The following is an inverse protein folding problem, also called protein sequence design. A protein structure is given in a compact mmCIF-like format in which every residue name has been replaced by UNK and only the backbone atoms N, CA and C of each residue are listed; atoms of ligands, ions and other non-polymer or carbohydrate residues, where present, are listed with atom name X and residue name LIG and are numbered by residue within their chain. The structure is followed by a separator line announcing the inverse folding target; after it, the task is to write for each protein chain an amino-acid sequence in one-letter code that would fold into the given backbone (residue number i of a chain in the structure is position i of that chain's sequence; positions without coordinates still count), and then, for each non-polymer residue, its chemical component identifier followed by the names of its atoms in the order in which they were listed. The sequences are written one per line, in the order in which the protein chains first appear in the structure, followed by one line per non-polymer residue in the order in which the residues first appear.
data_IF_245843189392
#
_entry.id   IF_245843189392
#
_cell.length_a   1.000
_cell.length_b   1.000
_cell.length_c   1.000
_cell.angle_alpha   90.00
_cell.angle_beta   90.00
_cell.angle_gamma   90.00
#
_symmetry.space_group_name_H-M   'P 1'
#
loop_
_entity.id
_entity.type
_entity.pdbx_description
1 polymer ?
#
# COMPACT_ATOMS: atom_id res chain seq x y z
N UNK A 1 -80.92 -56.56 3.56
CA UNK A 1 -80.01 -55.91 3.81
C UNK A 1 -78.51 -56.09 4.14
N UNK A 2 -77.49 -54.99 3.41
CA UNK A 2 -76.22 -54.50 3.57
C UNK A 2 -75.23 -55.57 3.38
N UNK A 3 -74.69 -55.23 2.01
CA UNK A 3 -73.38 -55.56 1.90
C UNK A 3 -72.37 -55.04 2.99
N UNK A 4 -71.25 -56.21 3.39
CA UNK A 4 -70.03 -55.23 3.77
C UNK A 4 -68.67 -55.62 2.87
N UNK A 5 -67.97 -54.76 2.21
CA UNK A 5 -66.74 -55.09 1.54
C UNK A 5 -65.50 -54.61 2.46
N UNK A 6 -64.67 -55.44 2.08
CA UNK A 6 -63.16 -55.52 2.58
C UNK A 6 -62.46 -53.73 2.17
N UNK A 7 -61.81 -52.90 2.45
CA UNK A 7 -61.04 -52.81 1.39
C UNK A 7 -59.07 -52.25 2.59
N UNK A 8 -58.01 -52.60 2.65
CA UNK A 8 -56.56 -52.45 3.07
C UNK A 8 -56.51 -50.86 2.36
N UNK A 9 -55.46 -49.72 3.89
CA UNK A 9 -55.73 -48.33 3.25
C UNK A 9 -53.77 -48.45 3.48
N UNK A 10 -53.42 -48.63 2.64
CA UNK A 10 -51.84 -47.94 2.48
C UNK A 10 -52.25 -46.44 2.31
N UNK A 11 -51.45 -45.68 3.09
CA UNK A 11 -50.89 -44.34 2.80
C UNK A 11 -50.00 -44.48 2.68
N UNK A 12 -50.11 -43.27 1.84
CA UNK A 12 -49.29 -42.23 0.93
C UNK A 12 -49.22 -40.84 1.89
N UNK A 13 -48.38 -40.77 3.06
CA UNK A 13 -48.46 -39.21 2.80
C UNK A 13 -47.65 -38.06 1.91
N UNK A 14 -48.13 -37.98 1.47
CA UNK A 14 -48.21 -36.44 0.90
C UNK A 14 -47.34 -35.24 1.62
N UNK A 15 -46.37 -35.05 1.86
CA UNK A 15 -45.98 -34.13 2.37
C UNK A 15 -46.15 -32.65 1.86
N UNK A 16 -46.90 -32.18 2.18
CA UNK A 16 -47.44 -30.45 2.33
C UNK A 16 -45.65 -29.70 2.28
N UNK A 17 -45.15 -29.81 1.06
CA UNK A 17 -44.47 -28.61 0.74
C UNK A 17 -45.14 -27.54 1.47
N UNK A 18 -44.38 -26.72 2.50
CA UNK A 18 -44.78 -25.16 2.95
C UNK A 18 -44.81 -24.13 1.58
N UNK A 19 -45.79 -23.81 1.47
CA UNK A 19 -46.31 -22.57 0.10
C UNK A 19 -45.31 -21.32 0.86
N UNK A 20 -43.99 -21.15 0.72
CA UNK A 20 -43.17 -20.02 0.52
C UNK A 20 -42.96 -20.14 -0.75
N UNK A 21 -43.58 -18.56 -1.41
CA UNK A 21 -42.87 -18.32 -2.81
C UNK A 21 -41.42 -18.58 -3.10
N UNK A 22 -41.35 -19.63 -3.68
CA UNK A 22 -39.83 -19.52 -4.58
C UNK A 22 -40.16 -18.36 -5.20
N UNK A 23 -39.47 -16.96 -4.80
CA UNK A 23 -39.55 -15.99 -5.99
C UNK A 23 -38.19 -16.69 -7.12
N UNK A 24 -38.95 -16.40 -8.11
CA UNK A 24 -37.51 -17.08 -9.34
C UNK A 24 -37.02 -15.95 -9.59
N UNK A 25 -34.81 -16.39 -9.29
CA UNK A 25 -33.96 -15.70 -9.67
C UNK A 25 -34.25 -13.82 -10.84
N UNK A 26 -34.95 -14.82 -11.44
CA UNK A 26 -35.53 -13.93 -12.72
C UNK A 26 -36.51 -12.44 -12.21
N UNK A 27 -37.65 -13.15 -11.68
CA UNK A 27 -38.21 -12.30 -10.79
C UNK A 27 -37.44 -11.00 -10.00
N UNK A 28 -36.77 -11.53 -9.18
CA UNK A 28 -35.46 -10.90 -8.16
C UNK A 28 -34.91 -10.00 -8.84
N UNK A 29 -34.83 -10.48 -10.32
CA UNK A 29 -34.03 -9.37 -11.13
C UNK A 29 -34.93 -8.11 -11.46
N UNK A 30 -35.95 -8.38 -11.60
CA UNK A 30 -37.21 -7.73 -12.31
C UNK A 30 -36.69 -8.19 -13.77
N UNK A 31 -36.66 -8.96 -14.40
CA UNK A 31 -35.99 -9.44 -15.80
C UNK A 31 -36.93 -9.62 -16.51
N UNK A 32 -37.93 -10.18 -16.17
CA UNK A 32 -39.17 -11.70 -16.46
C UNK A 32 -39.93 -10.60 -17.47
N UNK A 33 -39.98 -9.50 -17.86
CA UNK A 33 -41.47 -8.66 -18.43
C UNK A 33 -41.20 -7.96 -19.89
N UNK A 34 -39.44 -8.80 -20.62
CA UNK A 34 -39.72 -8.89 -21.85
C UNK A 34 -39.65 -10.15 -22.71
N UNK A 35 -39.60 -10.07 -24.04
CA UNK A 35 -39.93 -11.07 -25.11
C UNK A 35 -38.74 -12.17 -24.75
N UNK A 36 -37.60 -12.31 -23.91
CA UNK A 36 -36.08 -12.93 -23.47
C UNK A 36 -36.47 -13.39 -22.20
N UNK A 37 -36.80 -13.86 -21.44
CA UNK A 37 -37.02 -14.27 -19.85
C UNK A 37 -36.00 -15.06 -20.19
N UNK A 38 -35.38 -14.93 -18.93
CA UNK A 38 -34.03 -15.51 -18.64
C UNK A 38 -33.73 -16.38 -17.24
N UNK A 39 -33.95 -17.25 -17.43
CA UNK A 39 -34.20 -18.65 -17.00
C UNK A 39 -33.24 -18.89 -15.81
N UNK A 40 -33.20 -18.59 -14.45
CA UNK A 40 -32.24 -19.54 -13.26
C UNK A 40 -31.14 -20.43 -13.90
N UNK A 41 -31.69 -21.25 -14.55
CA UNK A 41 -30.09 -21.89 -15.19
C UNK A 41 -29.50 -21.38 -15.73
N UNK A 42 -30.02 -20.23 -16.73
CA UNK A 42 -29.24 -19.41 -17.61
C UNK A 42 -28.07 -18.59 -16.97
N UNK A 43 -29.06 -18.19 -15.58
CA UNK A 43 -28.03 -16.98 -14.84
C UNK A 43 -26.80 -18.17 -13.79
N UNK A 44 -27.14 -18.73 -13.63
CA UNK A 44 -26.02 -19.49 -12.87
C UNK A 44 -25.08 -19.94 -13.65
N UNK A 45 -25.05 -20.62 -14.93
CA UNK A 45 -24.29 -20.73 -16.04
C UNK A 45 -23.50 -19.31 -16.47
N UNK A 46 -24.08 -18.29 -16.54
CA UNK A 46 -23.25 -17.31 -16.78
C UNK A 46 -22.56 -16.70 -15.97
N UNK A 47 -22.67 -17.20 -14.50
CA UNK A 47 -22.02 -17.17 -13.42
C UNK A 47 -20.52 -17.58 -13.15
N UNK A 48 -21.33 -18.75 -13.68
CA UNK A 48 -20.01 -20.55 -13.55
C UNK A 48 -19.50 -20.40 -14.50
N UNK A 49 -19.46 -19.36 -15.44
CA UNK A 49 -18.46 -19.26 -17.16
C UNK A 49 -17.03 -18.81 -16.07
N UNK A 50 -16.50 -18.37 -14.91
CA UNK A 50 -15.50 -17.61 -14.31
C UNK A 50 -14.95 -18.06 -13.03
N UNK A 51 -15.93 -18.93 -12.23
CA UNK A 51 -15.68 -19.23 -10.82
C UNK A 51 -15.06 -20.68 -11.04
N UNK A 52 -14.20 -20.75 -10.02
CA UNK A 52 -13.38 -22.38 -9.50
C UNK A 52 -14.28 -23.10 -8.76
N UNK A 53 -15.45 -22.88 -8.11
CA UNK A 53 -16.10 -23.00 -7.15
C UNK A 53 -17.60 -22.98 -8.21
N UNK A 54 -18.13 -24.32 -8.19
CA UNK A 54 -19.30 -23.79 -9.25
C UNK A 54 -20.40 -24.04 -8.23
N UNK A 55 -21.11 -23.02 -8.04
CA UNK A 55 -22.38 -22.47 -8.20
C UNK A 55 -23.85 -23.70 -8.40
N UNK A 56 -24.28 -24.37 -6.90
CA UNK A 56 -25.35 -25.23 -7.25
C UNK A 56 -26.76 -24.48 -7.01
N UNK A 57 -26.97 -23.38 -6.62
CA UNK A 57 -28.06 -23.41 -6.59
C UNK A 57 -27.68 -21.29 -5.89
N UNK A 58 -28.86 -20.29 -6.15
CA UNK A 58 -28.81 -19.39 -5.54
C UNK A 58 -30.38 -19.05 -4.92
N UNK A 59 -30.14 -18.20 -3.44
CA UNK A 59 -31.43 -18.34 -2.90
C UNK A 59 -31.90 -16.69 -2.51
N UNK A 60 -32.66 -16.09 -2.82
CA UNK A 60 -32.79 -15.20 -2.41
C UNK A 60 -33.04 -14.88 -1.14
N UNK A 61 -32.54 -14.25 -0.37
CA UNK A 61 -32.93 -13.81 1.07
C UNK A 61 -33.43 -12.50 1.34
N UNK A 62 -33.78 -11.63 0.14
CA UNK A 62 -34.65 -10.49 0.95
C UNK A 62 -35.32 -9.99 -0.36
N UNK A 63 -35.87 -8.51 0.17
CA UNK A 63 -36.03 -7.94 -1.24
C UNK A 63 -35.56 -7.13 -1.93
N UNK A 64 -35.56 -6.88 -3.36
CA UNK A 64 -35.20 -5.86 -4.42
C UNK A 64 -35.08 -4.70 -4.39
N UNK A 65 -33.81 -4.51 -4.72
CA UNK A 65 -33.47 -3.20 -4.42
C UNK A 65 -33.31 -2.14 -5.59
N UNK A 66 -33.72 -1.30 -6.09
CA UNK A 66 -33.33 -0.90 -7.38
C UNK A 66 -32.25 0.49 -6.93
N UNK A 67 -31.34 0.13 -7.50
CA UNK A 67 -30.14 1.21 -7.90
C UNK A 67 -30.26 1.92 -8.62
N UNK A 68 -29.36 2.77 -8.55
CA UNK A 68 -29.67 4.13 -9.16
C UNK A 68 -29.66 3.77 -10.34
N UNK A 69 -30.10 4.54 -11.56
CA UNK A 69 -30.10 3.96 -12.97
C UNK A 69 -31.05 2.47 -13.60
N UNK A 70 -30.10 1.68 -14.19
CA UNK A 70 -30.57 0.81 -15.11
C UNK A 70 -30.05 -0.38 -14.24
N UNK A 71 -30.20 -0.32 -12.75
CA UNK A 71 -29.41 -1.84 -12.12
C UNK A 71 -30.63 -2.11 -10.82
N UNK A 72 -30.18 -3.35 -10.58
CA UNK A 72 -31.57 -3.88 -9.98
C UNK A 72 -30.23 -4.74 -9.12
N UNK A 73 -30.49 -4.96 -7.65
CA UNK A 73 -29.93 -5.97 -6.62
C UNK A 73 -30.45 -6.55 -5.83
N UNK A 74 -30.57 -8.03 -5.69
CA UNK A 74 -31.29 -8.63 -4.91
C UNK A 74 -30.13 -9.46 -4.01
N UNK A 75 -30.58 -9.58 -2.73
CA UNK A 75 -29.67 -9.90 -1.97
C UNK A 75 -30.21 -11.33 -2.01
N UNK A 76 -28.65 -12.64 -1.48
CA UNK A 76 -29.16 -13.74 -2.01
C UNK A 76 -27.90 -14.05 -1.43
N UNK A 77 -28.30 -15.53 -0.55
CA UNK A 77 -27.20 -16.92 -0.23
C UNK A 77 -27.38 -17.85 -2.10
N UNK A 78 -25.95 -18.27 -1.77
CA UNK A 78 -25.41 -18.88 -2.77
C UNK A 78 -24.55 -20.29 -2.18
N UNK A 79 -24.96 -21.36 -2.70
CA UNK A 79 -24.75 -22.23 -2.15
C UNK A 79 -23.43 -23.32 -3.53
N UNK A 80 -22.39 -23.62 -3.38
CA UNK A 80 -21.44 -24.35 -4.51
C UNK A 80 -21.48 -25.48 -4.04
N UNK A 81 -21.21 -25.98 -5.44
CA UNK A 81 -21.16 -27.39 -5.53
C UNK A 81 -20.68 -28.27 -4.33
N UNK A 82 -19.67 -28.05 -3.68
CA UNK A 82 -18.65 -28.56 -2.33
C UNK A 82 -19.46 -28.46 -1.25
N UNK A 83 -20.59 -27.63 -0.93
CA UNK A 83 -21.92 -27.77 -0.03
C UNK A 83 -21.76 -26.85 0.79
N UNK A 84 -20.56 -25.94 0.64
CA UNK A 84 -20.25 -23.86 1.39
C UNK A 84 -21.26 -23.57 0.47
N UNK A 85 -21.36 -22.14 1.44
CA UNK A 85 -22.18 -21.31 1.65
C UNK A 85 -22.23 -19.81 1.55
N UNK A 86 -22.44 -18.58 1.19
CA UNK A 86 -22.00 -17.43 0.80
C UNK A 86 -22.97 -16.39 0.93
N UNK A 87 -22.99 -15.34 1.58
CA UNK A 87 -24.07 -14.25 1.31
C UNK A 87 -23.07 -13.19 0.79
N UNK A 88 -24.22 -12.47 -0.20
CA UNK A 88 -24.04 -11.63 -1.43
C UNK A 88 -24.91 -10.92 -1.95
N UNK A 89 -25.11 -10.43 -3.30
CA UNK A 89 -25.92 -9.34 -3.74
C UNK A 89 -25.75 -9.87 -5.31
N UNK A 90 -27.25 -10.41 -5.81
CA UNK A 90 -26.98 -11.19 -7.16
C UNK A 90 -27.16 -9.33 -8.22
N UNK A 91 -26.74 -8.82 -8.86
CA UNK A 91 -26.58 -7.30 -9.79
C UNK A 91 -27.10 -7.52 -11.11
N UNK A 92 -27.95 -7.09 -11.51
CA UNK A 92 -27.97 -6.56 -13.10
C UNK A 92 -28.18 -5.61 -13.20
N UNK A 93 -27.50 -5.46 -14.68
CA UNK A 93 -27.13 -4.11 -15.13
C UNK A 93 -27.72 -4.10 -16.42
N UNK A 94 -28.43 -3.26 -17.18
CA UNK A 94 -29.21 -3.08 -18.29
C UNK A 94 -30.35 -3.20 -18.45
N UNK A 95 -31.00 -2.98 -17.23
CA UNK A 95 -32.71 -3.46 -17.34
C UNK A 95 -33.39 -3.25 -18.51
N UNK A 96 -33.07 -2.05 -19.37
CA UNK A 96 -33.76 -1.55 -20.25
C UNK A 96 -32.78 -1.60 -21.81
N UNK A 97 -31.59 -2.40 -21.82
CA UNK A 97 -30.47 -2.91 -22.89
C UNK A 97 -30.92 -3.98 -23.36
N UNK A 98 -30.66 -4.64 -24.46
CA UNK A 98 -30.28 -5.97 -25.05
C UNK A 98 -29.25 -6.40 -24.59
N UNK A 99 -28.10 -6.30 -23.91
CA UNK A 99 -27.14 -6.68 -23.18
C UNK A 99 -27.52 -6.40 -21.78
N UNK A 100 -27.82 -7.56 -21.29
CA UNK A 100 -27.75 -7.61 -19.80
C UNK A 100 -26.82 -8.18 -18.91
N UNK A 101 -26.26 -7.69 -18.45
CA UNK A 101 -24.79 -7.99 -17.83
C UNK A 101 -25.41 -8.15 -16.37
N UNK A 102 -24.97 -9.47 -15.71
CA UNK A 102 -25.47 -10.47 -14.19
C UNK A 102 -23.88 -10.45 -13.69
N UNK A 103 -23.77 -9.67 -12.74
CA UNK A 103 -22.57 -9.84 -11.94
C UNK A 103 -23.10 -10.59 -10.59
N UNK A 104 -22.37 -11.37 -9.98
CA UNK A 104 -22.54 -11.88 -8.45
C UNK A 104 -21.32 -10.94 -8.21
N UNK A 105 -22.18 -10.45 -6.77
CA UNK A 105 -20.77 -9.68 -5.52
C UNK A 105 -20.79 -10.54 -4.33
N UNK A 106 -19.81 -10.91 -3.67
CA UNK A 106 -19.69 -11.24 -2.36
C UNK A 106 -19.68 -10.55 -1.39
N UNK A 107 -20.50 -10.53 -0.33
CA UNK A 107 -20.26 -9.71 0.78
C UNK A 107 -19.12 -9.73 1.10
N UNK A 108 -18.43 -10.95 1.70
CA UNK A 108 -16.75 -10.91 1.88
C UNK A 108 -15.48 -10.72 1.28
N UNK A 109 -15.81 -10.59 -0.14
CA UNK A 109 -14.78 -9.40 -0.83
C UNK A 109 -15.13 -8.26 -1.14
N UNK A 110 -16.50 -8.03 -0.59
CA UNK A 110 -16.68 -6.41 -0.77
C UNK A 110 -16.02 -5.44 0.20
N UNK A 111 -16.47 -6.16 1.28
CA UNK A 111 -15.90 -5.72 2.37
C UNK A 111 -14.19 -5.31 2.69
N UNK A 112 -13.86 -6.51 1.97
CA UNK A 112 -12.11 -7.07 2.01
C UNK A 112 -11.62 -5.75 0.80
N UNK A 113 -12.50 -5.58 -0.19
CA UNK A 113 -12.11 -4.71 -1.21
C UNK A 113 -12.09 -3.14 -0.55
N UNK A 114 -13.24 -2.79 0.29
CA UNK A 114 -13.18 -1.25 0.66
C UNK A 114 -11.73 -1.21 1.52
N UNK A 115 -11.83 -2.42 2.48
CA UNK A 115 -10.77 -1.57 4.11
C UNK A 115 -9.40 -2.02 2.81
N UNK A 116 -9.25 -2.33 1.76
CA UNK A 116 -8.03 -2.93 1.38
C UNK A 116 -7.72 -1.10 0.59
N UNK A 117 -8.48 -0.37 -0.03
CA UNK A 117 -8.76 0.80 -1.41
C UNK A 117 -8.27 1.91 0.36
N UNK A 118 -9.19 1.67 1.08
CA UNK A 118 -9.06 2.61 2.63
C UNK A 118 -7.87 2.70 3.07
N UNK A 119 -6.99 1.43 3.42
CA UNK A 119 -6.10 1.47 3.90
C UNK A 119 -4.52 1.93 2.73
N UNK A 120 -4.91 1.32 1.67
CA UNK A 120 -4.31 2.52 0.20
C UNK A 120 -4.48 3.70 0.49
N UNK A 121 -5.36 4.29 0.27
CA UNK A 121 -5.41 5.99 0.45
C UNK A 121 -4.73 6.38 2.23
N UNK A 122 -5.21 5.55 3.34
CA UNK A 122 -4.11 5.99 4.20
C UNK A 122 -2.86 5.79 4.02
N UNK A 123 -2.32 4.70 3.20
CA UNK A 123 -1.03 4.73 3.18
C UNK A 123 -0.39 5.69 2.48
N UNK A 124 -1.10 6.40 1.25
CA UNK A 124 -0.57 7.11 0.43
C UNK A 124 -0.47 8.71 1.05
N UNK A 125 -1.75 8.94 1.75
CA UNK A 125 -1.90 10.19 2.88
C UNK A 125 -0.22 10.41 3.72
N UNK A 126 0.05 9.06 4.01
CA UNK A 126 1.25 8.81 5.24
C UNK A 126 2.61 9.25 4.55
N UNK A 127 2.47 8.05 3.38
CA UNK A 127 3.73 8.85 2.42
C UNK A 127 3.83 10.22 1.87
N UNK A 128 2.91 10.89 1.65
CA UNK A 128 3.09 12.46 1.63
C UNK A 128 3.32 13.03 2.33
N UNK A 129 2.73 13.14 3.37
CA UNK A 129 3.35 13.38 5.10
C UNK A 129 4.74 13.33 5.34
N UNK A 130 5.62 12.11 5.37
CA UNK A 130 6.62 11.43 5.36
C UNK A 130 7.19 12.27 4.73
N UNK A 131 7.40 12.34 3.07
CA UNK A 131 8.09 13.52 1.88
C UNK A 131 7.89 15.13 2.54
N UNK A 132 6.72 15.39 2.63
CA UNK A 132 6.45 16.76 3.12
C UNK A 132 7.25 17.40 4.28
N UNK A 133 7.61 16.42 4.99
CA UNK A 133 8.45 16.38 6.29
C UNK A 133 9.47 16.34 6.00
N UNK A 134 10.31 15.83 5.37
CA UNK A 134 11.45 15.46 4.43
C UNK A 134 12.05 16.41 3.83
N UNK A 135 11.11 17.33 3.02
CA UNK A 135 11.67 18.38 2.10
C UNK A 135 11.87 19.35 2.65
N UNK A 136 10.58 19.81 3.84
CA UNK A 136 10.70 20.58 4.69
C UNK A 136 12.13 20.80 5.65
N UNK A 137 12.45 19.84 6.53
CA UNK A 137 14.07 19.71 6.59
C UNK A 137 15.07 19.83 6.34
N UNK A 138 15.07 19.33 4.63
CA UNK A 138 16.02 19.65 4.07
C UNK A 138 15.96 21.22 3.87
N UNK A 139 14.81 21.60 3.58
CA UNK A 139 15.27 23.24 3.23
C UNK A 139 15.36 24.09 4.20
N UNK A 140 15.25 23.62 5.77
CA UNK A 140 15.55 24.32 7.24
C UNK A 140 17.34 24.05 6.96
N UNK A 141 17.71 22.61 6.86
CA UNK A 141 19.05 22.47 6.81
C UNK A 141 19.72 23.39 5.80
N UNK A 142 19.08 23.42 4.74
CA UNK A 142 20.07 24.23 3.21
C UNK A 142 19.57 25.78 4.14
N UNK A 143 18.65 26.75 4.12
CA UNK A 143 19.09 28.09 5.32
C UNK A 143 19.47 28.31 6.21
N UNK A 144 19.70 27.12 7.33
CA UNK A 144 20.71 27.07 8.50
C UNK A 144 22.13 27.14 7.77
N UNK A 145 22.60 26.26 6.88
CA UNK A 145 23.92 26.23 6.36
C UNK A 145 23.83 27.23 5.63
N UNK A 146 23.59 28.11 5.17
CA UNK A 146 23.87 29.35 4.27
C UNK A 146 24.08 30.76 4.92
N UNK A 147 22.60 30.53 5.98
CA UNK A 147 23.09 31.70 6.77
C UNK A 147 23.91 31.77 8.07
N UNK A 148 24.29 30.78 8.25
CA UNK A 148 25.34 30.68 9.35
C UNK A 148 26.44 31.65 9.35
N UNK A 149 26.40 32.60 10.77
CA UNK A 149 27.33 33.69 11.12
C UNK A 149 28.96 32.93 10.68
N UNK A 150 29.97 33.58 9.72
CA UNK A 150 31.52 33.28 9.78
C UNK A 150 32.18 33.32 11.43
N UNK A 151 31.31 34.44 11.97
CA UNK A 151 31.64 35.00 13.15
C UNK A 151 31.48 33.24 14.40
N UNK A 152 30.07 33.32 14.33
CA UNK A 152 29.95 31.84 15.10
C UNK A 152 30.20 30.64 14.50
N UNK A 153 30.42 30.50 13.32
CA UNK A 153 31.45 29.18 12.67
C UNK A 153 32.74 29.67 11.89
N UNK A 154 33.40 30.25 12.48
CA UNK A 154 34.66 30.58 11.46
C UNK A 154 35.54 29.39 10.56
N UNK A 155 35.27 27.82 10.68
CA UNK A 155 35.49 26.98 9.98
C UNK A 155 34.67 26.19 9.57
N UNK A 156 35.25 25.40 8.62
CA UNK A 156 34.57 24.33 7.51
C UNK A 156 35.36 23.10 7.69
N UNK A 157 34.43 21.79 7.94
CA UNK A 157 35.00 20.70 7.56
C UNK A 157 34.47 19.90 6.27
N UNK A 158 35.70 20.04 5.22
CA UNK A 158 35.44 19.04 4.36
C UNK A 158 35.50 17.47 4.34
N UNK A 159 34.45 16.70 4.65
CA UNK A 159 34.78 15.13 4.92
C UNK A 159 34.26 14.73 3.37
N UNK A 160 34.78 13.78 3.00
CA UNK A 160 35.46 12.64 1.68
C UNK A 160 36.09 11.63 2.13
N UNK A 161 35.62 10.17 1.64
CA UNK A 161 35.90 9.23 0.88
C UNK A 161 36.61 9.06 -0.13
N UNK A 162 37.98 8.54 -0.49
CA UNK A 162 38.62 8.26 -1.60
C UNK A 162 39.16 7.09 -1.51
N UNK A 163 39.36 6.25 -2.59
CA UNK A 163 39.84 5.07 -2.91
C UNK A 163 41.18 5.39 -3.27
N UNK A 164 41.91 4.56 -1.98
CA UNK A 164 43.44 4.28 -1.34
C UNK A 164 44.39 4.45 -2.77
N UNK A 165 43.66 3.27 -3.95
CA UNK A 165 44.75 3.24 -5.17
C UNK A 165 44.55 4.29 -6.37
N UNK A 166 43.22 4.63 -7.02
CA UNK A 166 43.26 5.37 -7.68
C UNK A 166 42.94 6.91 -7.39
N UNK A 167 42.37 6.95 -6.25
CA UNK A 167 42.20 8.40 -5.57
C UNK A 167 41.01 9.12 -5.97
N UNK A 168 40.08 8.59 -6.62
CA UNK A 168 38.56 8.99 -6.94
C UNK A 168 37.71 9.42 -5.41
N UNK A 169 37.10 10.15 -5.81
CA UNK A 169 36.30 10.53 -4.40
C UNK A 169 34.99 10.37 -4.64
N UNK A 170 34.31 9.75 -3.76
CA UNK A 170 33.27 9.04 -3.16
C UNK A 170 32.27 9.77 -2.01
N UNK A 171 31.51 9.90 -2.41
CA UNK A 171 30.29 10.62 -1.25
C UNK A 171 30.67 9.94 0.21
N UNK A 172 30.81 10.64 1.11
CA UNK A 172 30.40 9.94 2.65
C UNK A 172 29.44 9.07 2.84
N UNK A 173 28.11 9.71 2.48
CA UNK A 173 27.45 8.00 2.64
C UNK A 173 27.42 6.92 2.10
N UNK A 174 28.15 6.91 0.87
CA UNK A 174 28.44 5.73 -0.14
C UNK A 174 29.63 5.18 0.71
N UNK A 175 30.38 5.85 1.72
CA UNK A 175 31.32 5.32 2.31
C UNK A 175 30.91 4.64 4.02
N UNK A 176 29.28 5.07 4.31
CA UNK A 176 29.38 5.12 5.71
C UNK A 176 30.00 5.83 6.35
N UNK A 177 30.40 6.73 6.00
CA UNK A 177 31.44 7.89 6.84
C UNK A 177 30.00 8.65 8.24
N UNK A 178 30.67 8.62 9.36
CA UNK A 178 29.93 8.71 10.29
C UNK A 178 30.73 10.22 10.92
N UNK A 179 29.41 10.91 11.44
CA UNK A 179 30.80 12.09 12.48
C UNK A 179 30.05 12.30 13.92
N UNK A 180 30.52 13.06 14.50
CA UNK A 180 30.11 13.06 16.05
C UNK A 180 31.02 14.03 16.88
N UNK A 181 30.72 14.93 17.79
CA UNK A 181 31.08 15.77 18.32
C UNK A 181 30.22 16.88 18.71
N UNK A 182 31.03 18.08 18.76
CA UNK A 182 30.19 19.65 18.94
C UNK A 182 30.37 20.10 17.53
N UNK A 183 29.15 20.06 16.35
CA UNK A 183 28.99 20.13 15.23
C UNK A 183 28.28 21.46 15.27
N UNK A 184 28.28 22.37 14.18
CA UNK A 184 27.17 22.98 13.49
C UNK A 184 26.69 22.35 12.01
N UNK A 185 25.96 23.57 11.62
CA UNK A 185 25.16 23.46 10.16
C UNK A 185 25.84 22.64 9.43
N UNK A 186 24.76 21.51 9.26
CA UNK A 186 25.84 20.58 7.71
C UNK A 186 25.03 20.29 6.32
N UNK A 187 26.16 20.32 5.31
CA UNK A 187 25.71 20.39 3.90
C UNK A 187 24.19 19.12 3.72
N UNK A 188 23.62 18.26 4.47
CA UNK A 188 23.05 16.89 4.43
C UNK A 188 21.89 16.96 3.42
N UNK A 189 21.15 18.63 3.00
CA UNK A 189 20.55 18.85 2.17
C UNK A 189 20.96 18.54 0.76
N UNK A 190 22.36 18.53 0.37
CA UNK A 190 23.33 18.90 -0.81
C UNK A 190 23.25 17.10 -1.66
N UNK A 191 22.55 16.65 -1.80
CA UNK A 191 22.89 14.66 -1.84
C UNK A 191 23.74 14.81 -3.24
N UNK A 192 24.38 16.00 -3.82
CA UNK A 192 24.98 16.05 -5.11
C UNK A 192 26.35 16.30 -4.64
N UNK A 193 26.92 16.77 -3.97
CA UNK A 193 28.21 17.19 -3.19
C UNK A 193 29.33 15.90 -3.10
N UNK A 194 30.04 15.72 -3.09
CA UNK A 194 31.47 14.86 -3.06
C UNK A 194 31.83 15.06 -1.67
N UNK A 195 31.45 15.78 -0.96
CA UNK A 195 31.89 16.29 0.14
C UNK A 195 30.76 16.21 1.58
N UNK A 196 30.83 15.92 2.39
CA UNK A 196 30.20 15.88 3.65
C UNK A 196 30.71 17.54 4.83
N UNK A 197 30.11 18.77 4.48
CA UNK A 197 30.88 19.86 5.48
C UNK A 197 29.89 20.42 6.23
N UNK A 198 30.47 20.31 6.92
CA UNK A 198 30.20 20.84 9.18
C UNK A 198 30.74 22.09 8.71
N UNK A 199 30.19 23.15 9.69
CA UNK A 199 30.25 24.63 10.22
C UNK A 199 30.91 24.39 11.55
N UNK A 200 32.06 24.80 11.39
CA UNK A 200 32.63 24.05 13.22
C UNK A 200 32.91 25.99 13.65
N UNK A 201 32.40 25.78 15.19
CA UNK A 201 32.97 26.89 16.39
C UNK A 201 34.01 27.48 16.49
N UNK A 202 34.52 28.27 16.71
CA UNK A 202 35.93 28.43 17.22
C UNK A 202 36.72 27.47 17.91
N UNK A 203 35.68 26.77 19.10
CA UNK A 203 36.70 25.26 19.48
C UNK A 203 35.49 24.26 19.47
N UNK A 204 35.88 23.56 18.83
CA UNK A 204 35.07 21.94 17.92
C UNK A 204 36.08 20.54 18.51
N UNK A 205 35.44 19.73 18.51
CA UNK A 205 35.74 17.95 18.65
C UNK A 205 34.96 17.41 17.49
N UNK A 206 35.85 16.84 16.16
CA UNK A 206 35.44 16.57 15.25
C UNK A 206 35.91 14.99 15.33
N UNK A 207 34.67 14.22 15.22
CA UNK A 207 35.10 12.57 15.26
C UNK A 207 34.76 11.86 13.51
N UNK A 208 35.41 11.88 12.76
CA UNK A 208 34.51 10.97 11.05
C UNK A 208 35.00 9.00 11.35
N UNK A 209 34.38 8.74 11.10
CA UNK A 209 34.57 7.28 11.04
C UNK A 209 33.84 6.57 10.29
N UNK A 210 34.49 5.74 9.81
CA UNK A 210 33.59 4.73 8.87
C UNK A 210 33.23 3.55 9.71
N UNK A 211 31.47 3.67 9.06
CA UNK A 211 30.44 2.32 10.03
C UNK A 211 31.27 0.81 9.57
N UNK A 212 31.92 0.77 8.76
CA UNK A 212 32.81 -0.87 8.20
C UNK A 212 34.02 -0.27 7.48
N UNK A 213 34.65 -1.66 8.33
CA UNK A 213 36.10 -1.47 8.09
C UNK A 213 36.49 -1.66 6.44
N UNK A 214 36.94 -0.70 5.41
CA UNK A 214 37.14 -1.09 4.25
C UNK A 214 38.71 -0.65 3.75
N UNK A 215 39.30 -2.22 3.24
CA UNK A 215 40.68 -2.11 3.02
C UNK A 215 41.19 -0.80 2.32
N UNK A 216 40.20 -0.77 0.77
CA UNK A 216 40.31 0.27 -0.48
C UNK A 216 39.89 1.70 -0.22
N UNK A 217 39.39 2.12 1.01
CA UNK A 217 39.27 3.21 1.04
C UNK A 217 39.57 3.95 2.24
N UNK A 218 39.80 4.95 1.93
CA UNK A 218 40.42 6.54 3.13
C UNK A 218 39.06 7.09 3.50
N UNK A 219 39.14 7.94 4.57
CA UNK A 219 38.49 9.36 4.93
C UNK A 219 40.05 10.05 4.90
N UNK A 220 39.41 11.19 4.54
CA UNK A 220 39.71 13.02 4.47
C UNK A 220 39.21 13.97 4.94
N UNK A 221 39.60 14.49 5.83
CA UNK A 221 38.94 15.57 6.43
C UNK A 221 40.11 17.24 5.97
N UNK A 222 39.45 17.61 5.30
CA UNK A 222 39.92 19.27 5.39
C UNK A 222 39.42 20.24 6.12
N UNK A 223 39.88 20.90 7.14
CA UNK A 223 39.81 21.97 8.10
C UNK A 223 39.55 23.36 6.94
N UNK A 224 38.93 24.30 6.44
CA UNK A 224 39.27 25.69 5.85
C UNK A 224 38.46 26.43 6.95
N UNK A 225 39.38 28.13 6.66
CA UNK A 225 38.96 28.39 7.19
C UNK A 225 37.53 29.34 6.22
N UNK A 226 36.66 29.91 7.19
CA UNK A 226 35.50 30.48 6.07
C UNK A 226 35.61 31.65 5.63
N UNK A 227 36.78 32.60 6.27
CA UNK A 227 37.12 33.78 5.73
C UNK A 227 37.90 33.94 4.71
N UNK A 228 38.84 32.74 4.25
CA UNK A 228 40.36 32.79 3.69
C UNK A 228 40.00 31.93 2.49
N UNK A 229 38.96 30.66 2.83
CA UNK A 229 39.39 29.83 1.95
C UNK A 229 39.63 28.90 1.97
N UNK A 230 41.61 29.21 2.59
CA UNK A 230 42.35 27.92 3.02
C UNK A 230 42.63 26.96 3.94
N UNK A 231 42.84 25.77 3.66
CA UNK A 231 43.15 24.69 3.95
C UNK A 231 43.57 25.13 5.44
N UNK A 232 43.74 24.93 6.76
CA UNK A 232 44.34 24.91 7.99
C UNK A 232 44.42 23.77 8.11
N UNK A 233 43.85 22.77 8.44
CA UNK A 233 44.35 21.71 8.92
C UNK A 233 44.24 20.30 7.91
N UNK A 234 44.54 19.52 8.00
CA UNK A 234 44.40 18.28 6.79
C UNK A 234 44.64 17.24 7.87
N UNK A 235 43.41 16.17 7.74
CA UNK A 235 43.82 14.77 8.64
C UNK A 235 43.16 13.76 7.80
N UNK A 236 44.18 12.97 7.25
CA UNK A 236 43.52 11.21 6.86
C UNK A 236 43.50 10.74 7.52
N UNK A 237 42.64 9.47 7.51
CA UNK A 237 42.16 8.04 8.31
C UNK A 237 42.55 6.70 6.79
N UNK A 238 42.70 5.80 7.76
CA UNK A 238 42.70 4.60 6.96
C UNK A 238 41.82 3.40 7.35
N UNK A 239 42.03 2.11 6.88
CA UNK A 239 41.50 0.73 6.80
C UNK A 239 40.16 0.52 8.42
N UNK A 240 40.86 1.28 9.40
CA UNK A 240 40.21 0.89 10.69
C UNK A 240 39.52 2.50 11.35
N UNK A 241 40.16 3.57 10.25
CA UNK A 241 40.36 4.96 11.49
C UNK A 241 39.11 5.63 11.51
N UNK A 242 39.18 5.79 12.68
CA UNK A 242 38.83 7.04 13.07
C UNK A 242 39.63 8.24 12.82
N UNK A 243 39.04 9.47 12.24
CA UNK A 243 39.97 10.88 12.32
C UNK A 243 39.14 11.09 13.70
N UNK A 244 39.90 12.15 13.81
CA UNK A 244 39.91 12.95 15.35
C UNK A 244 40.58 14.54 15.37
N UNK A 245 39.99 15.22 15.32
CA UNK A 245 40.42 16.58 15.09
C UNK A 245 39.40 17.91 15.86
N UNK A 246 40.60 18.26 16.42
CA UNK A 246 39.95 19.33 18.13
C UNK A 246 40.49 20.80 17.64
N UNK A 247 40.33 21.63 17.88
CA UNK A 247 40.94 22.65 17.98
C UNK A 247 40.86 23.78 18.95
#
# INVERSE_FOLDING_TARGET
MKKKLLLLITMITSGCVPYAHQTDLSDCLSIGNYTNKITNEKIINELNSTEINKIQKITPTGNVKFGDGDSTECPVTVTHENGTSEQGFLISRGRWSQQKKIEYKFLSKWDAQQQVEENNAANKIRTEQIESQARARDTESKHDFQSASITAYPFKAEIYCYNKKNFNMYKPADCGISTSGKLGPTNIYDKQALTFDILLPSSFTLKASMAEPNLFMGIKVDIRSRKTNEVVNTRTGSYTDTVFISN
#
